data_IF_642557873923
#
_entry.id   IF_642557873923
#
_cell.length_a   1.000
_cell.length_b   1.000
_cell.length_c   1.000
_cell.angle_alpha   90.00
_cell.angle_beta   90.00
_cell.angle_gamma   90.00
#
_symmetry.space_group_name_H-M   'P 1'
#
loop_
_entity.id
_entity.type
_entity.pdbx_description
1 polymer ?
#
# COMPACT_ATOMS: atom_id res chain seq x y z
N UNK A 1 -7.93 -5.94 24.27
CA UNK A 1 -7.52 -6.17 23.09
C UNK A 1 -6.27 -6.94 22.91
N UNK A 2 -6.34 -8.39 22.44
CA UNK A 2 -4.96 -8.78 22.51
C UNK A 2 -4.37 -8.27 20.71
N UNK A 3 -3.21 -7.44 20.75
CA UNK A 3 -2.58 -7.24 19.66
C UNK A 3 -1.94 -8.18 19.08
N UNK A 4 -2.84 -8.61 17.53
CA UNK A 4 -2.46 -9.86 17.24
C UNK A 4 -1.26 -10.55 17.16
N UNK A 5 -0.96 -11.82 17.67
CA UNK A 5 0.05 -12.40 17.68
C UNK A 5 0.87 -12.42 16.51
N UNK A 6 1.93 -11.17 17.05
CA UNK A 6 3.49 -11.20 16.15
C UNK A 6 4.47 -12.53 16.97
N UNK A 7 4.69 -13.64 15.69
CA UNK A 7 5.31 -14.55 15.61
C UNK A 7 6.90 -14.00 16.37
N UNK A 8 7.43 -14.54 17.40
CA UNK A 8 9.31 -14.39 17.26
C UNK A 8 9.59 -15.02 15.78
N UNK A 9 9.71 -14.35 14.67
CA UNK A 9 10.31 -14.44 13.74
C UNK A 9 11.67 -14.80 14.04
N UNK A 10 12.68 -15.56 13.46
CA UNK A 10 14.33 -15.73 13.54
C UNK A 10 14.97 -14.96 12.82
N UNK A 11 15.17 -14.53 13.41
CA UNK A 11 16.27 -12.91 12.89
C UNK A 11 17.16 -13.80 11.45
N UNK A 12 16.57 -12.82 10.55
CA UNK A 12 16.99 -13.59 8.85
C UNK A 12 18.04 -12.67 8.94
N UNK A 13 18.88 -12.11 9.00
CA UNK A 13 20.18 -11.44 9.03
C UNK A 13 20.55 -11.71 7.51
N UNK A 14 19.81 -10.63 6.75
CA UNK A 14 20.48 -10.26 5.81
C UNK A 14 21.88 -9.82 5.70
N UNK A 15 22.66 -10.29 5.20
CA UNK A 15 24.07 -9.45 4.68
C UNK A 15 23.95 -8.19 4.08
N UNK A 16 22.92 -7.79 3.46
CA UNK A 16 22.36 -6.10 3.12
C UNK A 16 21.94 -5.15 3.70
N UNK A 17 21.11 -5.75 4.76
CA UNK A 17 20.28 -4.87 6.18
C UNK A 17 21.74 -3.48 6.29
N UNK A 18 22.28 -3.65 6.47
CA UNK A 18 23.18 -2.59 6.51
C UNK A 18 23.39 -1.60 5.14
N UNK A 19 23.30 -1.81 4.58
CA UNK A 19 23.49 -0.50 3.05
C UNK A 19 21.83 0.13 3.28
N UNK A 20 20.86 -0.10 3.94
CA UNK A 20 19.78 0.73 3.83
C UNK A 20 19.90 1.66 5.00
N UNK A 21 19.41 3.25 5.21
CA UNK A 21 19.53 3.99 5.86
C UNK A 21 18.66 3.57 7.20
N UNK A 22 18.96 4.00 8.06
CA UNK A 22 18.61 3.72 9.64
C UNK A 22 16.80 4.49 9.46
N UNK A 23 16.57 5.33 8.60
CA UNK A 23 15.49 6.05 8.96
C UNK A 23 14.22 5.03 8.13
N UNK A 24 15.23 4.43 7.27
CA UNK A 24 13.97 3.51 5.75
C UNK A 24 13.79 2.57 6.78
N UNK A 25 15.01 1.93 7.83
CA UNK A 25 14.22 0.46 8.47
C UNK A 25 13.51 0.79 9.58
N UNK A 26 13.63 1.80 9.86
CA UNK A 26 12.46 2.57 11.37
C UNK A 26 10.93 2.95 11.04
N UNK A 27 10.60 3.44 9.58
CA UNK A 27 9.70 3.77 9.08
C UNK A 27 9.14 2.12 8.92
N UNK A 28 10.04 1.61 7.64
CA UNK A 28 9.62 0.40 7.19
C UNK A 28 9.01 -0.91 8.74
N UNK A 29 9.51 -0.76 9.80
CA UNK A 29 9.42 -1.23 10.46
C UNK A 29 8.03 -1.00 11.39
N UNK A 30 7.98 0.37 11.89
CA UNK A 30 6.33 1.24 12.30
C UNK A 30 5.28 0.88 11.79
N UNK A 31 5.32 0.87 10.23
CA UNK A 31 4.71 0.40 9.19
C UNK A 31 4.12 -0.63 9.27
N UNK A 32 5.05 -1.88 9.18
CA UNK A 32 4.61 -3.28 9.62
C UNK A 32 3.72 -3.35 10.46
N UNK A 33 4.01 -2.64 11.51
CA UNK A 33 3.78 -3.40 13.17
C UNK A 33 2.58 -2.74 13.70
N UNK A 34 2.53 -1.24 13.44
CA UNK A 34 2.45 -0.18 14.21
C UNK A 34 1.58 0.94 13.17
N UNK A 35 0.75 0.71 12.25
CA UNK A 35 0.23 1.55 11.17
C UNK A 35 -0.65 2.63 10.98
N UNK A 36 -1.18 2.40 12.08
CA UNK A 36 -2.29 3.09 12.59
C UNK A 36 -1.69 4.45 13.53
N UNK A 37 -0.55 4.04 13.71
CA UNK A 37 -0.03 5.01 15.24
C UNK A 37 0.90 6.36 13.81
N UNK A 38 0.56 6.07 12.77
CA UNK A 38 1.76 7.06 11.92
C UNK A 38 0.67 8.28 11.65
N UNK A 39 1.22 9.42 11.74
CA UNK A 39 0.99 10.69 11.67
C UNK A 39 1.47 11.66 10.77
N UNK A 40 1.38 12.75 10.54
CA UNK A 40 2.29 13.98 9.41
C UNK A 40 3.25 14.28 10.30
N UNK A 41 3.73 13.85 11.11
CA UNK A 41 4.44 14.54 11.73
C UNK A 41 6.00 12.99 11.71
N UNK A 42 5.34 11.88 11.34
CA UNK A 42 6.20 10.77 10.67
C UNK A 42 6.90 10.78 9.67
N UNK A 43 5.75 11.63 8.64
CA UNK A 43 6.30 11.95 6.89
C UNK A 43 7.17 13.05 6.98
N UNK A 44 7.20 14.21 7.50
CA UNK A 44 7.59 14.88 7.70
C UNK A 44 9.16 15.09 9.08
N UNK A 45 9.67 13.86 10.01
CA UNK A 45 10.51 13.58 10.19
C UNK A 45 11.47 12.54 9.51
N UNK A 46 10.66 11.66 8.63
CA UNK A 46 11.02 10.77 7.82
C UNK A 46 12.10 11.69 6.64
N UNK A 47 11.47 12.59 5.89
CA UNK A 47 12.05 13.40 5.31
C UNK A 47 13.26 14.48 5.48
N UNK A 48 12.67 14.95 7.06
CA UNK A 48 13.85 15.83 7.63
C UNK A 48 15.42 14.72 7.88
N UNK A 49 14.82 13.32 7.99
CA UNK A 49 16.33 12.68 8.52
C UNK A 49 16.59 11.69 6.87
N UNK A 50 16.29 12.51 6.07
CA UNK A 50 17.30 12.23 4.79
C UNK A 50 15.92 11.27 3.80
N UNK A 51 14.88 10.62 4.03
CA UNK A 51 14.42 10.23 2.93
C UNK A 51 13.85 10.94 1.88
N UNK A 52 14.00 10.48 0.35
CA UNK A 52 12.79 11.71 -0.26
C UNK A 52 11.53 11.07 -0.01
N UNK A 53 10.64 11.99 -0.61
CA UNK A 53 8.72 11.59 -0.71
C UNK A 53 8.68 10.26 -1.58
N UNK A 54 9.73 10.13 -2.63
CA UNK A 54 9.54 9.09 -3.25
C UNK A 54 9.67 7.90 -2.57
N UNK A 55 11.22 7.86 -1.82
CA UNK A 55 11.46 7.09 -1.10
C UNK A 55 10.50 6.53 0.31
N UNK A 56 10.17 7.33 0.69
CA UNK A 56 8.59 7.08 1.59
C UNK A 56 7.37 6.59 0.93
N UNK A 57 7.16 6.74 -0.34
CA UNK A 57 6.01 6.52 -0.94
C UNK A 57 6.62 4.78 -1.55
N UNK A 58 7.53 4.69 -1.46
CA UNK A 58 8.04 2.98 -2.04
C UNK A 58 7.56 2.52 -0.96
N UNK A 59 8.56 2.84 0.37
CA UNK A 59 8.38 2.20 1.81
C UNK A 59 6.78 1.76 2.03
N UNK A 60 5.95 2.96 2.00
CA UNK A 60 4.81 2.44 2.16
C UNK A 60 4.14 1.47 1.11
N UNK A 61 4.01 1.35 -0.19
CA UNK A 61 3.92 0.77 -1.09
C UNK A 61 4.41 -0.70 -0.79
N UNK A 62 5.88 -0.96 -0.56
CA UNK A 62 5.96 -2.05 -0.53
C UNK A 62 6.07 -2.91 1.05
N UNK A 63 6.23 -2.18 1.85
CA UNK A 63 5.80 -2.77 3.23
C UNK A 63 3.86 -3.04 3.29
N UNK A 64 3.16 -2.17 2.85
CA UNK A 64 1.56 -2.47 2.66
C UNK A 64 1.42 -3.41 1.89
N UNK A 65 1.82 -3.59 0.77
CA UNK A 65 1.59 -4.84 -0.28
C UNK A 65 2.06 -6.13 0.58
N UNK A 66 3.37 -6.47 1.03
CA UNK A 66 3.94 -7.27 1.84
C UNK A 66 3.18 -7.96 3.25
N UNK A 67 3.02 -7.30 3.90
CA UNK A 67 1.60 -6.96 4.97
C UNK A 67 0.47 -7.80 4.66
N UNK A 68 0.08 -7.24 3.55
CA UNK A 68 -1.02 -7.63 3.31
C UNK A 68 -0.81 -9.01 2.74
N UNK A 69 -0.53 -9.48 2.00
CA UNK A 69 0.09 -10.92 1.59
C UNK A 69 0.12 -11.87 2.73
N UNK A 70 0.92 -10.97 3.64
CA UNK A 70 1.25 -12.19 4.74
C UNK A 70 -0.34 -12.01 6.04
N UNK A 71 -0.99 -11.53 5.67
CA UNK A 71 -2.01 -11.34 6.39
C UNK A 71 -2.71 -12.58 5.83
N UNK A 72 -2.98 -12.28 4.53
CA UNK A 72 -3.90 -13.56 3.83
C UNK A 72 -3.29 -14.19 3.86
N UNK A 73 -2.58 -14.68 3.18
CA UNK A 73 -1.44 -15.95 4.02
C UNK A 73 -2.15 -16.76 5.60
N UNK A 74 -1.78 -15.91 5.99
CA UNK A 74 -2.20 -16.53 7.82
C UNK A 74 -3.61 -16.81 7.70
N UNK A 75 -4.42 -15.72 7.20
CA UNK A 75 -6.12 -15.88 7.35
C UNK A 75 -6.64 -16.91 6.97
N UNK A 76 -5.83 -17.93 5.44
CA UNK A 76 -6.32 -18.98 4.67
C UNK A 76 -5.68 -19.98 5.04
N UNK A 77 -4.49 -19.74 6.33
CA UNK A 77 -4.10 -21.01 6.60
C UNK A 77 -2.42 -21.23 5.94
N UNK A 78 -1.86 -21.15 4.92
CA UNK A 78 -0.64 -21.31 3.82
C UNK A 78 0.43 -20.16 4.50
N UNK A 79 1.65 -21.30 4.48
CA UNK A 79 2.78 -20.46 4.35
C UNK A 79 3.07 -19.17 4.08
N UNK A 80 3.74 -18.45 4.55
CA UNK A 80 4.38 -16.71 4.16
C UNK A 80 4.92 -17.19 3.03
N UNK A 81 5.03 -16.64 1.74
CA UNK A 81 5.89 -16.68 0.45
C UNK A 81 8.07 -16.42 1.06
N UNK A 82 7.98 -16.44 0.45
CA UNK A 82 9.64 -16.41 0.87
C UNK A 82 9.95 -14.78 0.03
N UNK A 83 10.38 -14.06 0.55
CA UNK A 83 10.80 -13.15 -0.40
C UNK A 83 12.01 -13.51 -1.33
N UNK A 84 11.94 -13.21 -2.58
CA UNK A 84 12.73 -13.61 -3.94
C UNK A 84 13.60 -12.81 -3.59
N UNK A 85 14.90 -13.61 -4.41
CA UNK A 85 16.57 -12.60 -4.37
C UNK A 85 16.24 -11.62 -4.82
N UNK A 86 17.27 -10.48 -4.31
CA UNK A 86 17.12 -9.05 -4.94
C UNK A 86 17.25 -9.23 -6.18
N UNK A 87 16.72 -8.75 -7.30
CA UNK A 87 16.76 -8.36 -8.67
C UNK A 87 18.35 -7.92 -8.62
N UNK A 88 19.33 -7.96 -9.53
CA UNK A 88 20.41 -6.87 -9.91
C UNK A 88 19.59 -5.63 -10.58
N UNK A 89 20.22 -4.63 -10.71
CA UNK A 89 20.04 -3.72 -11.38
C UNK A 89 19.73 -2.02 -10.23
N UNK A 90 19.16 -0.94 -11.41
CA UNK A 90 18.84 0.20 -10.21
C UNK A 90 17.78 0.29 -10.22
N UNK A 91 16.97 0.98 -9.27
CA UNK A 91 15.43 0.74 -9.24
C UNK A 91 15.07 2.09 -10.19
N UNK A 92 13.48 1.89 -10.59
CA UNK A 92 13.51 2.75 -11.93
C UNK A 92 13.39 4.30 -11.65
N UNK A 93 13.12 4.45 -10.48
CA UNK A 93 12.91 6.21 -10.30
C UNK A 93 12.47 6.98 -11.06
N UNK A 94 11.18 6.58 -11.21
CA UNK A 94 10.09 6.84 -12.21
C UNK A 94 8.91 7.79 -11.39
N UNK A 95 8.76 8.48 -11.58
CA UNK A 95 8.01 9.52 -10.55
C UNK A 95 7.56 10.13 -11.47
N UNK A 96 5.73 10.21 -11.22
CA UNK A 96 5.22 11.07 -11.84
C UNK A 96 5.05 12.66 -11.51
N UNK A 97 5.81 13.44 -12.95
CA UNK A 97 5.44 14.59 -13.39
C UNK A 97 4.07 15.58 -12.95
N UNK A 98 2.91 14.90 -13.09
CA UNK A 98 1.81 15.89 -12.77
C UNK A 98 1.24 15.48 -11.66
N UNK A 99 1.96 14.46 -10.47
CA UNK A 99 1.54 14.77 -9.13
C UNK A 99 1.92 16.04 -8.47
N UNK A 100 0.39 16.40 -8.07
CA UNK A 100 0.55 17.18 -6.95
C UNK A 100 0.00 17.48 -5.44
N UNK A 101 0.24 18.20 -4.33
CA UNK A 101 -0.42 18.29 -3.17
C UNK A 101 -2.27 19.11 -3.42
N UNK A 102 -3.10 17.69 -3.03
CA UNK A 102 -4.14 18.03 -2.85
C UNK A 102 -4.86 17.48 -1.56
N UNK A 103 -4.04 18.01 -0.55
CA UNK A 103 -4.50 17.92 0.97
C UNK A 103 -4.06 16.62 1.86
N UNK A 104 -3.26 15.65 0.83
CA UNK A 104 -2.55 14.85 1.48
C UNK A 104 -1.37 14.80 1.75
N UNK A 105 -0.58 13.97 2.63
CA UNK A 105 0.67 14.49 2.61
C UNK A 105 1.89 14.35 1.71
N UNK A 106 1.57 13.48 0.99
CA UNK A 106 2.16 13.44 -0.27
C UNK A 106 1.38 13.52 -1.78
N UNK A 107 2.36 14.35 -2.47
CA UNK A 107 1.42 14.76 -3.77
C UNK A 107 1.07 13.60 -4.66
N UNK A 108 -0.02 13.77 -5.10
CA UNK A 108 -0.77 12.32 -5.85
C UNK A 108 -1.03 12.65 -7.16
N UNK A 109 -1.06 11.86 -8.50
CA UNK A 109 -1.52 12.47 -9.68
C UNK A 109 -3.29 12.76 -9.42
N UNK A 110 -4.07 13.90 -9.94
CA UNK A 110 -5.55 14.28 -9.31
C UNK A 110 -6.23 13.58 -10.10
N UNK A 111 -7.09 13.46 -9.41
CA UNK A 111 -8.45 12.31 -10.24
C UNK A 111 -9.35 12.72 -11.52
N UNK A 112 -10.06 11.89 -12.54
CA UNK A 112 -10.95 12.24 -13.20
C UNK A 112 -10.19 13.65 -14.35
N UNK A 113 -10.31 14.30 -14.84
CA UNK A 113 -10.30 15.31 -15.99
C UNK A 113 -9.07 15.53 -15.92
N UNK A 114 -8.68 16.31 -14.21
CA UNK A 114 -7.89 17.26 -13.66
C UNK A 114 -6.35 16.15 -13.72
N UNK A 115 -6.72 14.60 -13.54
CA UNK A 115 -5.31 14.03 -13.86
C UNK A 115 -5.13 13.63 -15.68
N UNK A 116 -5.99 13.35 -16.20
CA UNK A 116 -5.30 13.87 -17.87
C UNK A 116 -5.26 12.17 -17.90
N UNK A 117 -4.61 12.14 -19.03
CA UNK A 117 -3.45 10.55 -19.57
C UNK A 117 -3.18 9.95 -18.17
N UNK A 118 -2.85 10.82 -17.49
CA UNK A 118 -1.75 10.08 -16.53
C UNK A 118 -2.81 9.52 -15.35
N UNK A 119 -3.79 10.08 -14.66
CA UNK A 119 -4.84 9.35 -14.31
C UNK A 119 -6.00 8.34 -14.74
N UNK A 120 -5.49 8.31 -15.97
CA UNK A 120 -6.36 7.25 -17.05
C UNK A 120 -5.31 6.10 -17.29
N UNK A 121 -4.39 6.71 -17.64
CA UNK A 121 -3.62 5.29 -17.27
C UNK A 121 -3.26 4.61 -16.19
N UNK A 122 -3.31 5.10 -15.07
CA UNK A 122 -3.48 4.46 -13.57
C UNK A 122 -4.12 3.93 -13.07
N UNK A 123 -5.54 4.21 -13.35
CA UNK A 123 -7.02 3.91 -12.35
C UNK A 123 -8.04 4.44 -13.30
N UNK A 124 -7.71 4.71 -14.53
CA UNK A 124 -9.23 4.27 -15.35
C UNK A 124 -10.00 5.74 -15.45
N UNK A 125 -9.53 7.01 -15.01
CA UNK A 125 -9.99 8.38 -15.65
C UNK A 125 -11.13 8.51 -15.14
N UNK A 126 -11.96 8.08 -14.48
CA UNK A 126 -13.13 8.57 -13.28
C UNK A 126 -12.10 8.97 -12.38
N UNK A 127 -13.12 9.53 -11.54
CA UNK A 127 -12.94 10.33 -9.76
C UNK A 127 -12.54 8.67 -9.29
N UNK A 128 -11.48 9.00 -8.58
CA UNK A 128 -10.91 7.77 -7.58
C UNK A 128 -10.78 8.39 -6.39
N UNK A 129 -11.15 7.77 -4.81
CA UNK A 129 -10.22 8.60 -3.87
C UNK A 129 -9.27 7.83 -3.37
N UNK A 130 -8.84 8.54 -2.86
CA UNK A 130 -7.57 9.07 -1.87
C UNK A 130 -6.84 7.49 -1.90
N UNK A 131 -7.55 6.82 -0.95
CA UNK A 131 -7.17 5.26 -1.19
C UNK A 131 -6.42 4.54 -2.60
N UNK A 132 -7.39 4.78 -3.20
CA UNK A 132 -6.71 4.36 -4.48
C UNK A 132 -5.10 5.43 -5.22
N UNK A 133 -4.99 6.36 -5.50
CA UNK A 133 -4.31 7.07 -5.58
C UNK A 133 -3.08 7.74 -4.49
N UNK A 134 -3.06 7.31 -3.27
CA UNK A 134 -2.05 7.07 -2.63
C UNK A 134 -0.54 7.05 -2.76
N UNK A 135 -0.62 6.06 -3.72
CA UNK A 135 1.21 5.96 -4.28
C UNK A 135 1.40 6.50 -5.82
N UNK A 136 0.11 7.06 -6.11
CA UNK A 136 0.62 7.68 -7.18
C UNK A 136 1.86 8.91 -8.02
N UNK A 137 2.46 9.19 -6.54
CA UNK A 137 3.21 9.69 -6.66
C UNK A 137 4.62 9.07 -7.84
N UNK A 138 4.49 7.45 -7.58
CA UNK A 138 5.42 6.23 -7.81
C UNK A 138 4.39 5.18 -8.86
N UNK A 139 4.37 6.26 -9.92
CA UNK A 139 3.28 4.84 -11.38
C UNK A 139 3.50 3.09 -10.97
N UNK A 140 4.78 2.89 -10.48
CA UNK A 140 5.07 1.66 -10.69
C UNK A 140 4.26 0.92 -8.85
N UNK A 141 4.46 1.83 -8.34
CA UNK A 141 3.83 0.87 -6.75
C UNK A 141 2.03 1.87 -6.64
N UNK A 142 1.85 2.01 -7.34
CA UNK A 142 0.01 2.27 -7.83
C UNK A 142 -0.14 1.06 -8.84
N UNK A 143 0.38 0.59 -9.82
CA UNK A 143 0.17 -0.67 -10.76
C UNK A 143 0.21 -1.81 -9.38
N UNK A 144 0.94 -2.15 -9.33
CA UNK A 144 0.93 -3.12 -7.74
C UNK A 144 0.51 -3.17 -7.29
N UNK A 145 -0.39 -2.10 -6.57
CA UNK A 145 -0.88 -1.85 -5.25
C UNK A 145 -2.81 -2.62 -5.73
N UNK A 146 -2.99 -1.58 -7.27
CA UNK A 146 -4.34 -2.24 -8.23
C UNK A 146 -3.79 -3.36 -8.58
N UNK A 147 -2.71 -4.03 -8.63
CA UNK A 147 -3.07 -5.22 -9.24
C UNK A 147 -3.52 -6.35 -7.99
N UNK A 148 -3.03 -6.18 -6.88
CA UNK A 148 -3.17 -6.91 -5.49
C UNK A 148 -4.97 -6.29 -4.78
N UNK A 149 -5.06 -5.29 -5.11
CA UNK A 149 -6.71 -4.80 -4.76
C UNK A 149 -7.72 -5.82 -6.14
N UNK A 150 -6.99 -6.10 -7.16
CA UNK A 150 -8.29 -6.33 -7.95
C UNK A 150 -8.01 -7.98 -7.92
N UNK A 151 -6.96 -8.36 -7.04
CA UNK A 151 -7.36 -10.20 -6.76
C UNK A 151 -7.39 -10.24 -5.74
N UNK A 152 -7.41 -9.72 -4.80
CA UNK A 152 -7.87 -9.87 -3.71
C UNK A 152 -8.91 -9.56 -3.22
N UNK A 153 -9.78 -8.39 -3.58
CA UNK A 153 -10.62 -7.60 -3.18
C UNK A 153 -12.06 -7.22 -4.41
N UNK A 154 -11.33 -6.68 -5.19
CA UNK A 154 -12.58 -6.07 -6.39
C UNK A 154 -11.96 -5.82 -7.59
N UNK A 155 -12.60 -5.60 -8.73
CA UNK A 155 -11.43 -5.27 -9.99
C UNK A 155 -12.28 -3.20 -9.82
N UNK A 156 -11.23 -2.59 -10.15
CA UNK A 156 -11.42 -1.24 -9.98
C UNK A 156 -13.07 -1.06 -11.37
N UNK A 157 -13.04 -1.65 -12.25
CA UNK A 157 -14.07 -1.10 -13.27
C UNK A 157 -14.90 -1.83 -12.61
N UNK A 158 -14.96 -2.08 -11.56
CA UNK A 158 -16.76 -3.01 -11.45
C UNK A 158 -16.97 -2.42 -10.13
N UNK A 159 -16.10 -1.34 -9.65
CA UNK A 159 -16.65 -1.04 -8.22
C UNK A 159 -18.05 -0.22 -7.52
N UNK A 160 -18.88 0.00 -9.32
CA UNK A 160 -19.67 0.41 -8.97
C UNK A 160 -20.95 -0.27 -9.48
N UNK A 161 -20.82 -1.89 -9.77
CA UNK A 161 -21.43 -2.92 -10.53
C UNK A 161 -21.64 -3.44 -8.47
N UNK A 162 -22.91 -3.03 -7.51
CA UNK A 162 -22.91 -3.48 -6.18
C UNK A 162 -23.45 -4.75 -5.95
N UNK A 163 -23.69 -5.56 -7.25
CA UNK A 163 -23.97 -7.11 -7.27
C UNK A 163 -23.09 -7.99 -7.95
N UNK A 164 -21.73 -7.21 -8.39
CA UNK A 164 -20.82 -7.99 -8.68
C UNK A 164 -20.40 -9.19 -7.99
N UNK A 165 -20.46 -10.37 -7.97
CA UNK A 165 -19.50 -11.05 -6.66
C UNK A 165 -18.10 -11.31 -7.37
N UNK A 166 -17.29 -11.08 -6.87
CA UNK A 166 -15.81 -11.29 -7.19
C UNK A 166 -14.99 -12.74 -7.16
N UNK A 167 -15.83 -13.19 -5.51
CA UNK A 167 -15.04 -14.87 -5.29
C UNK A 167 -16.62 -15.78 -5.15
N UNK A 168 -16.57 -17.00 -5.61
CA UNK A 168 -17.27 -17.94 -5.41
C UNK A 168 -17.21 -17.93 -4.02
N UNK A 169 -18.53 -18.25 -3.78
CA UNK A 169 -19.02 -18.39 -2.06
C UNK A 169 -19.03 -16.69 -1.43
N UNK A 170 -18.40 -16.08 -1.43
CA UNK A 170 -18.54 -14.54 -0.84
C UNK A 170 -19.25 -13.60 -1.77
N UNK A 171 -20.75 -13.85 -1.13
CA UNK A 171 -21.14 -12.41 -1.31
C UNK A 171 -20.85 -10.42 -1.59
N UNK A 172 -20.88 -9.93 -2.43
CA UNK A 172 -20.17 -8.70 -2.16
C UNK A 172 -20.82 -7.85 -0.98
N UNK A 173 -21.78 -7.94 -0.07
CA UNK A 173 -22.25 -7.21 0.78
C UNK A 173 -21.62 -8.15 2.21
N UNK A 174 -21.40 -9.41 2.36
CA UNK A 174 -20.31 -9.64 2.85
C UNK A 174 -19.06 -9.86 3.42
N UNK A 175 -18.36 -9.19 1.83
CA UNK A 175 -17.01 -8.91 1.56
C UNK A 175 -17.30 -7.39 2.00
N UNK A 176 -17.73 -6.36 2.05
CA UNK A 176 -18.02 -5.24 2.56
C UNK A 176 -18.16 -5.05 3.85
N UNK A 177 -18.78 -6.00 4.48
CA UNK A 177 -19.25 -6.39 6.34
C UNK A 177 -17.55 -6.46 6.51
N UNK A 178 -16.77 -7.72 6.31
CA UNK A 178 -15.69 -7.92 6.59
C UNK A 178 -14.79 -6.30 6.00
N UNK A 179 -14.64 -5.82 5.51
CA UNK A 179 -13.81 -4.89 5.22
C UNK A 179 -13.60 -3.50 6.12
N UNK A 180 -15.71 -3.48 6.29
CA UNK A 180 -15.65 -2.32 7.55
C UNK A 180 -15.24 -2.76 8.47
N UNK A 181 -15.31 -4.19 9.08
CA UNK A 181 -15.05 -4.71 10.37
C UNK A 181 -13.52 -4.39 10.21
N UNK A 182 -12.41 -5.26 9.32
CA UNK A 182 -11.03 -4.59 9.21
C UNK A 182 -10.57 -3.29 9.39
N UNK A 183 -11.59 -1.94 8.45
CA UNK A 183 -11.35 -0.85 8.68
C UNK A 183 -11.50 -0.50 10.24
N UNK A 184 -12.29 -0.98 10.74
CA UNK A 184 -12.62 -0.23 12.43
C UNK A 184 -11.74 -1.02 13.33
N UNK A 185 -11.06 -2.14 12.80
CA UNK A 185 -10.07 -2.68 13.71
C UNK A 185 -8.62 -1.95 13.35
N UNK A 186 -8.60 -1.52 12.96
CA UNK A 186 -7.26 -0.88 11.93
C UNK A 186 -7.49 0.66 12.13
N UNK A 187 -8.45 1.63 12.75
CA UNK A 187 -8.63 2.88 12.71
C UNK A 187 -8.45 3.34 11.48
N UNK A 188 -8.99 2.86 10.09
CA UNK A 188 -9.32 3.29 8.86
C UNK A 188 -10.09 4.11 8.39
N UNK A 189 -10.21 5.45 8.87
CA UNK A 189 -10.92 5.57 8.30
C UNK A 189 -10.79 6.80 7.37
N UNK A 190 -11.69 7.11 5.97
CA UNK A 190 -11.90 7.76 4.69
C UNK A 190 -13.24 8.60 4.91
#
# INVERSE_FOLDING_TARGET
MEAGIQETHAVIVSDNVNNLSSVARGFARKLAVEPASIEQSDYALSLADGLTDAQYVEIVGLVSRLTNIDIVARGVGVEPLSLPKPATGKPSGERSAVAIEEGAWVATVPAGKRGGEAAKTLYGGAMMPFIIRALSLLPAETRDHLELEQAQYLPLHRFAEFDYQHHEGLTRPQVEVIAGRVSVLNDCFY
#
